data_IF_494659019071
#
_entry.id   IF_494659019071
#
_cell.length_a   1.000
_cell.length_b   1.000
_cell.length_c   1.000
_cell.angle_alpha   90.00
_cell.angle_beta   90.00
_cell.angle_gamma   90.00
#
_symmetry.space_group_name_H-M   'P 1'
#
loop_
_entity.id
_entity.type
_entity.pdbx_description
1 polymer ?
#
# COMPACT_ATOMS: atom_id res chain seq x y z
N UNK A 1 -10.34 -14.02 -17.46
CA UNK A 1 -11.22 -13.14 -16.95
C UNK A 1 -10.31 -11.46 -17.15
N UNK A 2 -11.19 -10.48 -17.35
CA UNK A 2 -10.58 -9.45 -17.57
C UNK A 2 -10.59 -8.17 -16.24
N UNK A 3 -9.04 -8.51 -15.84
CA UNK A 3 -8.45 -7.36 -14.29
C UNK A 3 -7.70 -6.11 -14.77
N UNK A 4 -8.06 -5.00 -13.99
CA UNK A 4 -6.95 -4.51 -14.37
C UNK A 4 -5.45 -4.37 -13.98
N UNK A 5 -4.57 -4.09 -14.96
CA UNK A 5 -3.23 -4.82 -15.24
C UNK A 5 -2.53 -3.92 -14.16
N UNK A 6 -2.24 -5.44 -13.29
CA UNK A 6 -0.80 -5.05 -12.07
C UNK A 6 0.02 -3.83 -12.36
N UNK A 7 0.99 -3.95 -13.80
CA UNK A 7 1.84 -2.85 -13.85
C UNK A 7 1.23 -2.35 -13.92
N UNK A 8 -0.09 -1.48 -14.14
CA UNK A 8 -0.60 -0.12 -14.18
C UNK A 8 -0.41 0.50 -12.84
N UNK A 9 -1.26 -0.42 -11.54
CA UNK A 9 -1.61 0.18 -10.64
C UNK A 9 -1.00 0.04 -9.38
N UNK A 10 -0.07 -1.11 -9.80
CA UNK A 10 0.92 -1.90 -8.85
C UNK A 10 1.75 -0.74 -8.08
N UNK A 11 2.70 -0.43 -9.21
CA UNK A 11 3.81 0.53 -9.15
C UNK A 11 3.64 1.54 -8.33
N UNK A 12 2.26 2.58 -8.45
CA UNK A 12 1.82 3.80 -8.21
C UNK A 12 1.35 3.16 -6.28
N UNK A 13 0.88 1.96 -5.98
CA UNK A 13 0.59 1.86 -4.80
C UNK A 13 2.10 1.53 -4.29
N UNK A 14 3.10 0.85 -4.22
CA UNK A 14 4.23 0.44 -3.68
C UNK A 14 4.55 1.86 -3.53
N UNK A 15 4.89 2.66 -4.90
CA UNK A 15 5.64 3.77 -4.16
C UNK A 15 4.89 4.58 -3.28
N UNK A 16 3.45 4.66 -3.15
CA UNK A 16 3.07 5.39 -1.76
C UNK A 16 3.01 4.86 -0.37
N UNK A 17 3.23 3.46 -0.66
CA UNK A 17 3.10 2.85 0.19
C UNK A 17 4.66 2.85 1.25
N UNK A 18 5.48 2.48 0.27
CA UNK A 18 7.11 2.46 0.47
C UNK A 18 7.47 3.76 0.96
N UNK A 19 7.39 4.78 0.44
CA UNK A 19 7.98 6.43 0.66
C UNK A 19 6.93 6.52 1.55
N UNK A 20 5.60 6.72 1.93
CA UNK A 20 4.85 6.68 3.49
C UNK A 20 5.79 5.96 4.80
N UNK A 21 5.76 5.05 4.60
CA UNK A 21 6.74 3.97 5.86
C UNK A 21 7.72 4.59 6.03
N UNK A 22 9.11 5.31 5.25
CA UNK A 22 9.79 6.05 5.48
C UNK A 22 9.60 7.32 6.18
N UNK A 23 8.59 7.89 5.96
CA UNK A 23 8.19 8.85 6.92
C UNK A 23 7.24 8.57 8.47
N UNK A 24 7.15 7.19 8.59
CA UNK A 24 6.00 6.98 9.86
C UNK A 24 7.04 7.20 11.17
N UNK A 25 6.71 7.92 11.82
CA UNK A 25 7.20 8.32 13.08
C UNK A 25 8.57 9.72 13.07
N UNK A 26 8.49 10.03 12.13
CA UNK A 26 8.56 11.27 12.00
C UNK A 26 9.03 12.11 12.70
N UNK A 27 10.14 13.01 13.45
CA UNK A 27 10.36 14.05 14.71
C UNK A 27 9.05 14.79 15.04
N UNK A 28 8.38 15.11 13.96
CA UNK A 28 7.33 16.42 13.83
C UNK A 28 5.93 15.84 13.75
N UNK A 29 5.83 14.57 13.49
CA UNK A 29 4.91 14.00 13.55
C UNK A 29 4.59 12.85 15.06
N UNK A 30 5.24 12.90 15.74
CA UNK A 30 5.64 12.22 16.85
C UNK A 30 4.71 12.24 17.88
N UNK A 31 4.07 13.61 18.08
CA UNK A 31 3.00 13.91 19.09
C UNK A 31 1.46 13.12 18.43
N UNK A 32 1.39 12.43 17.61
CA UNK A 32 -0.06 11.55 16.77
C UNK A 32 0.09 10.16 16.63
N UNK A 33 0.73 9.66 17.66
CA UNK A 33 1.00 8.35 17.38
C UNK A 33 0.00 7.20 17.24
N UNK A 34 -1.03 7.74 17.81
CA UNK A 34 -2.17 6.69 17.43
C UNK A 34 -2.52 6.94 16.04
N UNK A 35 -2.72 8.11 16.12
CA UNK A 35 -3.72 8.90 14.51
C UNK A 35 -2.99 8.19 13.46
N UNK A 36 -1.33 8.20 13.23
CA UNK A 36 -0.71 7.79 12.53
C UNK A 36 -0.79 6.09 12.19
N UNK A 37 -1.04 5.49 13.76
CA UNK A 37 -1.30 3.30 13.85
C UNK A 37 -2.76 3.17 12.89
N UNK A 38 -3.38 4.36 13.59
CA UNK A 38 -5.37 4.12 12.63
C UNK A 38 -5.30 4.27 11.11
N UNK A 39 -4.31 5.40 10.66
CA UNK A 39 -4.76 5.48 9.20
C UNK A 39 -3.80 4.19 8.59
N UNK A 40 -2.15 3.65 8.89
CA UNK A 40 -1.63 2.66 8.79
C UNK A 40 -2.43 1.54 8.42
N UNK A 41 -3.21 1.56 9.87
CA UNK A 41 -3.90 -0.02 10.00
C UNK A 41 -5.23 0.03 9.24
N UNK A 42 -5.50 0.97 8.85
CA UNK A 42 -6.97 1.28 8.00
C UNK A 42 -6.70 1.08 6.56
N UNK A 43 -5.44 1.60 6.26
CA UNK A 43 -5.04 1.84 4.64
C UNK A 43 -4.77 0.36 4.50
N UNK A 44 -3.76 -0.62 4.94
CA UNK A 44 -3.18 -1.54 5.02
C UNK A 44 -4.36 -3.30 5.34
N UNK A 45 -5.23 -2.82 6.42
CA UNK A 45 -6.25 -3.86 5.90
C UNK A 45 -7.54 -3.57 4.94
N UNK A 46 -7.68 -2.49 4.47
CA UNK A 46 -8.89 -2.21 3.49
C UNK A 46 -8.13 -2.80 2.48
N UNK A 47 -6.58 -2.57 1.43
CA UNK A 47 -6.58 -3.56 1.02
C UNK A 47 -6.96 -4.69 0.12
N UNK A 48 -7.24 -5.70 1.45
CA UNK A 48 -7.81 -7.23 1.34
C UNK A 48 -9.00 -7.07 0.75
N UNK A 49 -9.28 -5.69 0.50
CA UNK A 49 -10.94 -5.36 -0.53
C UNK A 49 -10.97 -4.77 -1.23
N UNK A 50 -9.95 -4.17 -1.48
CA UNK A 50 -10.36 -3.02 -2.88
C UNK A 50 -9.03 -3.52 -3.48
N UNK A 51 -8.01 -4.33 -3.58
CA UNK A 51 -7.18 -4.55 -4.47
C UNK A 51 -7.95 -4.80 -5.79
N UNK A 52 -7.58 -4.00 -6.99
CA UNK A 52 -8.13 -4.29 -8.10
C UNK A 52 -8.16 -5.17 -9.11
N UNK A 53 -7.11 -6.21 -8.47
CA UNK A 53 -7.23 -7.41 -9.06
C UNK A 53 -7.56 -8.63 -8.31
N UNK A 54 -8.31 -9.87 -8.41
CA UNK A 54 -8.59 -11.01 -7.62
C UNK A 54 -7.65 -11.74 -6.99
N UNK A 55 -7.18 -12.22 -7.63
CA UNK A 55 -5.88 -12.92 -7.41
C UNK A 55 -5.04 -12.05 -6.44
N UNK A 56 -4.48 -10.75 -6.53
CA UNK A 56 -3.87 -9.98 -5.93
C UNK A 56 -4.39 -9.76 -4.53
N UNK A 57 -5.64 -9.54 -4.29
CA UNK A 57 -6.38 -9.42 -3.35
C UNK A 57 -6.74 -10.82 -2.64
N UNK A 58 -6.89 -11.81 -3.03
CA UNK A 58 -6.57 -13.47 -2.36
C UNK A 58 -5.77 -13.09 -1.77
N UNK A 59 -4.19 -13.25 -2.29
CA UNK A 59 -2.63 -13.50 -2.05
C UNK A 59 -2.50 -12.38 -1.12
N UNK A 60 -3.02 -11.20 -1.40
CA UNK A 60 -2.38 -10.21 0.03
C UNK A 60 -3.52 -10.65 1.20
N UNK A 61 -4.52 -11.00 1.53
CA UNK A 61 -5.78 -11.69 2.16
C UNK A 61 -4.95 -12.63 2.73
N UNK A 62 -4.63 -13.92 2.12
CA UNK A 62 -3.72 -14.71 2.81
C UNK A 62 -2.46 -14.59 3.41
N UNK A 63 -1.73 -13.44 2.71
CA UNK A 63 -0.23 -13.44 2.95
C UNK A 63 -0.39 -12.67 4.71
N UNK A 64 -1.34 -11.34 5.03
CA UNK A 64 -1.71 -10.74 5.74
C UNK A 64 -2.33 -11.60 7.21
N UNK A 65 -3.50 -12.67 6.87
CA UNK A 65 -3.71 -13.58 7.61
C UNK A 65 -2.44 -14.13 8.29
N UNK A 66 -1.57 -14.59 7.55
CA UNK A 66 -0.20 -15.54 7.71
C UNK A 66 0.86 -14.49 9.05
N UNK A 67 0.93 -13.10 8.46
CA UNK A 67 2.02 -12.11 8.82
C UNK A 67 0.96 -10.97 9.71
N UNK A 68 0.22 -10.89 10.52
CA UNK A 68 -0.05 -9.93 10.91
C UNK A 68 0.90 -8.75 11.14
N UNK A 69 0.48 -7.79 10.84
CA UNK A 69 1.25 -6.15 11.10
C UNK A 69 1.12 -5.57 12.39
N UNK A 70 2.54 -5.37 12.63
CA UNK A 70 2.60 -4.44 14.41
C UNK A 70 2.77 -3.10 13.32
N UNK A 71 1.56 -2.25 13.68
CA UNK A 71 1.76 -0.94 13.51
C UNK A 71 2.61 0.67 14.15
N UNK A 72 3.98 0.20 13.82
CA UNK A 72 4.64 0.97 14.45
C UNK A 72 6.25 1.26 13.31
N UNK A 73 6.50 1.79 13.92
CA UNK A 73 7.58 2.79 12.36
C UNK A 73 8.35 1.84 11.36
N UNK A 74 9.43 0.98 12.71
CA UNK A 74 10.20 0.13 11.66
C UNK A 74 9.27 -1.49 11.41
N UNK A 75 8.55 -1.51 11.96
CA UNK A 75 7.37 -2.69 11.87
C UNK A 75 7.12 -2.69 10.46
N UNK A 76 6.25 -1.33 10.50
CA UNK A 76 5.61 -1.42 8.94
C UNK A 76 6.30 -1.61 7.48
N UNK A 77 7.78 -1.07 7.65
CA UNK A 77 8.21 -0.56 6.74
C UNK A 77 8.92 -2.29 6.42
N UNK A 78 9.49 -2.86 7.58
CA UNK A 78 10.28 -4.30 7.39
C UNK A 78 9.19 -5.13 6.63
N UNK A 79 7.65 -5.25 6.84
CA UNK A 79 6.63 -5.80 6.78
C UNK A 79 6.24 -5.47 5.24
N UNK A 80 6.24 -4.26 4.37
CA UNK A 80 6.06 -3.99 3.42
C UNK A 80 7.24 -4.64 2.34
N UNK A 81 8.56 -4.87 3.35
CA UNK A 81 9.36 -5.24 2.42
C UNK A 81 9.48 -6.26 2.20
N UNK A 82 9.02 -7.42 3.12
CA UNK A 82 9.05 -8.91 3.03
C UNK A 82 7.88 -9.38 2.19
N UNK A 83 6.60 -7.95 2.52
CA UNK A 83 5.51 -8.65 1.43
C UNK A 83 5.51 -8.32 0.15
N UNK A 84 6.43 -7.48 -0.31
CA UNK A 84 7.05 -7.16 -1.54
C UNK A 84 7.92 -8.26 -2.17
N UNK A 85 8.49 -8.47 -1.32
CA UNK A 85 10.02 -9.86 -1.45
C UNK A 85 8.82 -11.53 -2.21
N UNK A 86 7.92 -11.45 -1.15
CA UNK A 86 7.33 -12.70 -1.15
C UNK A 86 6.15 -12.24 -2.53
N UNK A 87 6.05 -11.49 -3.04
CA UNK A 87 5.10 -11.17 -4.14
C UNK A 87 5.82 -11.53 -5.40
N UNK A 88 7.21 -10.97 -5.11
CA UNK A 88 8.08 -10.99 -6.39
C UNK A 88 8.58 -12.65 -6.70
N UNK A 89 8.98 -12.98 -4.96
CA UNK A 89 9.27 -14.38 -5.24
C UNK A 89 8.25 -15.36 -5.72
N UNK A 90 6.81 -14.97 -5.70
CA UNK A 90 5.72 -15.92 -6.19
C UNK A 90 5.62 -15.52 -7.71
N UNK A 91 6.12 -14.12 -8.45
CA UNK A 91 5.98 -14.03 -9.60
C UNK A 91 7.28 -14.18 -10.71
N UNK A 92 8.39 -14.49 -9.63
CA UNK A 92 9.78 -15.18 -9.98
C UNK A 92 10.46 -13.62 -10.92
N UNK A 93 10.21 -12.65 -10.19
CA UNK A 93 10.70 -11.42 -10.41
C UNK A 93 11.75 -11.64 -9.92
N UNK A 94 12.74 -11.00 -9.97
CA UNK A 94 14.31 -9.86 -9.41
C UNK A 94 13.54 -9.45 -7.82
N UNK A 95 14.33 -10.10 -7.14
CA UNK A 95 14.31 -10.36 -5.37
C UNK A 95 15.84 -9.82 -4.53
N UNK A 96 16.77 -9.40 -5.29
CA UNK A 96 18.20 -9.35 -5.14
C UNK A 96 17.90 -8.00 -3.96
N UNK A 97 17.51 -6.92 -4.18
CA UNK A 97 17.27 -5.94 -3.56
C UNK A 97 17.45 -6.36 -1.95
N UNK A 98 17.93 -5.38 -1.23
CA UNK A 98 18.07 -6.00 0.44
C UNK A 98 17.31 -4.41 0.77
N UNK A 99 16.92 -4.87 2.34
CA UNK A 99 16.03 -3.90 2.80
C UNK A 99 16.66 -2.44 3.58
N UNK A 100 18.13 -2.19 3.25
CA UNK A 100 18.61 -0.79 2.91
C UNK A 100 18.63 -0.05 1.74
N UNK A 101 18.39 -1.32 0.83
CA UNK A 101 18.72 -0.57 -0.64
C UNK A 101 17.32 -0.25 -1.00
N UNK A 102 16.10 -1.03 -0.58
CA UNK A 102 14.78 -0.17 -0.56
C UNK A 102 14.33 0.75 -0.08
N UNK A 103 14.73 0.76 1.29
CA UNK A 103 15.08 2.55 1.79
C UNK A 103 15.51 3.62 1.37
N UNK A 104 16.59 3.40 0.61
CA UNK A 104 17.18 4.17 -0.30
C UNK A 104 16.62 4.52 -1.25
N UNK A 105 15.78 3.47 -2.14
CA UNK A 105 15.49 3.59 -3.42
C UNK A 105 13.82 5.03 -2.96
N UNK A 106 13.24 4.56 -1.65
CA UNK A 106 11.74 5.01 -1.45
C UNK A 106 11.84 6.42 -0.54
N UNK A 107 13.07 6.81 0.20
CA UNK A 107 13.61 8.29 0.17
C UNK A 107 13.08 9.40 -0.26
N UNK A 108 13.23 9.23 -1.47
CA UNK A 108 12.81 10.52 -2.38
C UNK A 108 11.02 10.97 -2.22
N UNK A 109 10.67 12.47 -2.62
CA UNK A 109 9.35 12.40 -2.78
C UNK A 109 8.71 11.79 -4.27
N UNK A 110 7.04 11.47 -3.94
CA UNK A 110 6.50 10.93 -4.72
C UNK A 110 5.54 12.08 -5.28
N UNK A 111 5.28 12.21 -6.66
CA UNK A 111 4.01 12.64 -6.94
C UNK A 111 2.58 11.96 -6.62
N UNK A 112 2.48 12.17 -5.38
CA UNK A 112 1.24 11.09 -4.62
C UNK A 112 -0.01 11.17 -5.04
N UNK A 113 -0.26 12.65 -5.79
CA UNK A 113 -1.51 12.79 -5.97
C UNK A 113 -1.81 12.20 -7.69
N UNK A 114 -0.78 12.14 -8.08
CA UNK A 114 -0.59 11.79 -9.57
C UNK A 114 -0.80 10.04 -9.83
N UNK A 115 0.35 9.14 -8.53
CA UNK A 115 -0.20 7.47 -8.15
C UNK A 115 -1.24 7.41 -7.52
N UNK A 116 -2.26 8.35 -6.91
CA UNK A 116 -3.10 7.70 -6.20
C UNK A 116 -4.18 8.16 -7.09
N UNK A 117 -4.53 8.78 -8.32
CA UNK A 117 -5.11 9.43 -8.90
C UNK A 117 -5.06 7.91 -10.24
N UNK A 118 -4.00 7.18 -10.49
CA UNK A 118 -3.69 6.14 -11.12
C UNK A 118 -4.50 4.65 -10.29
N UNK A 119 -4.46 4.97 -9.50
CA UNK A 119 -4.59 3.86 -8.36
C UNK A 119 -6.17 4.14 -8.59
N UNK A 120 -6.60 4.85 -7.91
CA UNK A 120 -8.67 5.10 -7.81
C UNK A 120 -9.17 4.94 -9.30
N UNK A 121 -8.08 5.37 -10.53
CA UNK A 121 -8.80 4.88 -11.78
C UNK A 121 -9.09 3.02 -11.73
N UNK A 122 -8.01 2.60 -11.69
CA UNK A 122 -8.20 1.12 -11.69
C UNK A 122 -8.71 0.38 -10.44
N UNK A 123 -8.90 1.35 -9.31
CA UNK A 123 -10.28 0.40 -8.34
C UNK A 123 -11.22 1.02 -8.86
N UNK A 124 -12.00 1.53 -10.09
CA UNK A 124 -12.90 2.10 -10.16
C UNK A 124 -13.28 1.48 -10.89
N UNK A 125 -12.53 1.28 -12.05
CA UNK A 125 -12.41 0.05 -12.72
C UNK A 125 -12.68 -0.99 -12.01
N UNK A 126 -12.31 -2.16 -11.21
CA UNK A 126 -12.56 -3.30 -10.38
C UNK A 126 -13.91 -3.50 -9.59
N UNK A 127 -14.43 -1.84 -9.58
CA UNK A 127 -15.91 -2.16 -9.40
C UNK A 127 -16.70 -2.31 -10.43
N UNK A 128 -16.24 -1.74 -11.72
CA UNK A 128 -17.23 -2.16 -12.71
C UNK A 128 -17.22 -3.55 -13.38
N UNK A 129 -16.33 -4.00 -13.20
CA UNK A 129 -15.82 -5.43 -13.31
C UNK A 129 -16.17 -6.31 -12.26
N UNK A 130 -17.04 -5.80 -11.40
CA UNK A 130 -17.47 -6.53 -9.73
C UNK A 130 -16.45 -7.74 -9.52
N UNK A 131 -15.24 -7.03 -9.01
CA UNK A 131 -13.87 -7.34 -8.33
C UNK A 131 -13.71 -6.75 -6.97
N UNK A 132 -14.65 -5.91 -7.25
CA UNK A 132 -14.44 -4.69 -5.79
C UNK A 132 -15.86 -3.96 -5.28
N UNK A 133 -16.45 -3.94 -4.16
CA UNK A 133 -17.30 -3.34 -3.86
C UNK A 133 -17.07 -1.72 -3.98
N UNK A 134 -18.03 -0.84 -4.21
CA UNK A 134 -18.14 0.41 -4.11
C UNK A 134 -17.44 1.11 -3.30
N UNK A 135 -18.08 0.72 -1.65
CA UNK A 135 -17.91 0.59 -0.03
C UNK A 135 -16.32 0.57 0.26
N UNK A 136 -15.65 -0.61 -0.36
CA UNK A 136 -14.32 -1.10 0.34
C UNK A 136 -13.18 0.06 -0.61
N UNK A 137 -13.88 -0.08 -1.64
CA UNK A 137 -12.45 1.03 -2.75
C UNK A 137 -13.17 2.81 -1.81
N UNK A 138 -13.94 2.97 -1.62
CA UNK A 138 -13.90 4.52 -0.68
C UNK A 138 -13.53 4.86 0.52
N UNK A 139 -13.59 3.15 1.60
CA UNK A 139 -12.69 3.20 2.45
C UNK A 139 -11.16 3.35 2.30
N UNK A 140 -10.66 2.68 1.35
CA UNK A 140 -9.20 3.04 1.04
C UNK A 140 -9.01 3.96 0.94
N UNK A 141 -9.85 5.42 -0.52
CA UNK A 141 -9.22 6.12 -0.89
C UNK A 141 -9.51 7.60 0.12
N UNK A 142 -10.55 7.06 1.08
CA UNK A 142 -10.10 8.12 2.54
C UNK A 142 -9.10 7.60 3.02
N UNK A 143 -8.77 6.53 3.33
CA UNK A 143 -6.70 6.45 4.32
C UNK A 143 -5.90 6.86 3.29
N UNK A 144 -5.78 6.90 2.07
CA UNK A 144 -4.91 7.63 1.65
C UNK A 144 -5.08 9.19 1.37
N UNK A 145 -6.33 9.52 1.37
CA UNK A 145 -6.80 11.04 1.47
C UNK A 145 -5.92 11.95 2.89
N UNK A 146 -6.16 10.78 3.87
CA UNK A 146 -5.68 10.71 5.36
C UNK A 146 -3.94 10.62 5.44
N UNK A 147 -3.83 9.84 4.68
CA UNK A 147 -1.89 9.15 5.28
C UNK A 147 -1.39 10.62 4.19
N UNK A 148 -2.12 11.25 3.04
CA UNK A 148 -1.27 12.49 1.84
C UNK A 148 -1.76 13.07 3.45
N UNK A 149 -2.49 14.13 3.92
CA UNK A 149 -2.86 15.33 4.59
C UNK A 149 -1.85 14.83 5.73
N UNK A 150 -1.49 13.52 6.47
CA UNK A 150 -1.03 13.73 7.63
C UNK A 150 0.60 13.72 7.17
N UNK A 151 1.02 13.03 5.80
CA UNK A 151 2.66 13.23 5.74
C UNK A 151 2.82 14.45 4.97
N UNK A 152 1.83 15.39 4.84
CA UNK A 152 2.12 17.15 3.93
C UNK A 152 2.60 16.16 2.53
N UNK A 153 2.07 15.24 2.16
CA UNK A 153 2.71 14.54 0.42
C UNK A 153 1.91 16.13 -0.39
#
# INVERSE_FOLDING_TARGET
>A
MDAPQNSVWGPPLWAILHTAAERFGSIMLRHLPKEEQRIWGGLLMSLRYSLPCPQCKKHYTEYVSKHPIVFQPSAVREWLYHLHSAVNQRLGRDNSLTLEEAQEHYRASIPFTAHASVLQKEMVKAIRLGHCTREDVQRTIRFLEELKRFYNF
#
